data_IF_124890679688
#
_entry.id   IF_124890679688
#
_cell.length_a   1.000
_cell.length_b   1.000
_cell.length_c   1.000
_cell.angle_alpha   90.00
_cell.angle_beta   90.00
_cell.angle_gamma   90.00
#
_symmetry.space_group_name_H-M   'P 1'
#
loop_
_entity.id
_entity.type
_entity.pdbx_description
1 polymer ?
#
# COMPACT_ATOMS: atom_id res chain seq x y z
N UNK A 1 -12.65 29.01 -1.69
CA UNK A 1 -14.34 29.22 -1.58
C UNK A 1 -14.72 29.18 -2.87
N UNK A 2 -14.46 29.94 -3.38
CA UNK A 2 -15.30 29.61 -5.09
C UNK A 2 -14.96 28.04 -5.63
N UNK A 3 -13.90 27.45 -5.49
CA UNK A 3 -13.63 25.99 -5.91
C UNK A 3 -14.51 25.21 -5.44
N UNK A 4 -14.95 24.94 -4.23
CA UNK A 4 -15.39 24.00 -2.99
C UNK A 4 -17.28 23.80 -3.74
N UNK A 5 -17.78 24.56 -4.44
CA UNK A 5 -19.04 24.60 -4.77
C UNK A 5 -19.06 23.25 -6.28
N UNK A 6 -17.42 22.90 -6.87
CA UNK A 6 -17.21 21.60 -7.76
C UNK A 6 -17.24 20.53 -7.36
N UNK A 7 -16.81 20.63 -5.67
CA UNK A 7 -16.57 19.06 -5.37
C UNK A 7 -17.68 18.30 -4.87
N UNK A 8 -17.57 17.36 -4.32
CA UNK A 8 -18.90 15.83 -3.51
C UNK A 8 -18.63 16.77 -2.65
N UNK A 9 -19.62 16.53 -1.62
CA UNK A 9 -19.67 16.74 -0.11
C UNK A 9 -18.32 15.83 0.90
N UNK A 10 -18.21 14.87 0.38
CA UNK A 10 -16.57 14.14 1.19
C UNK A 10 -15.55 14.72 0.65
N UNK A 11 -15.38 15.21 0.17
CA UNK A 11 -14.38 16.12 -0.10
C UNK A 11 -14.18 17.10 0.44
N UNK A 12 -15.59 17.80 0.39
CA UNK A 12 -15.06 19.09 1.00
C UNK A 12 -14.90 19.09 2.56
N UNK A 13 -15.99 17.91 3.53
CA UNK A 13 -15.49 17.70 4.95
C UNK A 13 -14.10 17.15 5.12
N UNK A 14 -13.47 16.19 4.08
CA UNK A 14 -12.25 16.30 4.22
C UNK A 14 -11.41 16.81 4.47
N UNK A 15 -11.39 18.04 3.39
CA UNK A 15 -10.75 19.58 3.61
C UNK A 15 -11.33 20.44 5.16
N UNK A 16 -12.49 20.13 5.51
CA UNK A 16 -12.90 20.93 6.76
C UNK A 16 -12.34 19.75 8.31
N UNK A 17 -12.22 18.68 8.07
CA UNK A 17 -11.38 17.46 9.17
C UNK A 17 -9.78 18.28 9.23
N UNK A 18 -9.48 18.67 8.48
CA UNK A 18 -7.88 19.40 8.56
C UNK A 18 -7.96 20.56 9.87
N UNK A 19 -8.68 21.23 9.91
CA UNK A 19 -8.60 22.35 11.21
C UNK A 19 -9.12 21.71 12.39
N UNK A 20 -9.75 20.55 12.14
CA UNK A 20 -10.18 19.50 13.43
C UNK A 20 -9.54 18.49 14.07
N UNK A 21 -8.18 18.70 14.53
CA UNK A 21 -7.22 17.91 14.58
C UNK A 21 -6.82 16.48 13.79
N UNK A 22 -6.91 16.76 12.58
CA UNK A 22 -6.85 15.31 11.48
C UNK A 22 -5.73 14.80 11.88
N UNK A 23 -4.28 15.45 12.29
CA UNK A 23 -2.92 14.71 12.47
C UNK A 23 -3.31 13.40 13.87
N UNK A 24 -3.78 14.16 14.58
CA UNK A 24 -4.19 12.83 15.88
C UNK A 24 -4.78 12.15 15.74
N UNK A 25 -5.78 12.58 14.78
CA UNK A 25 -6.92 11.42 14.45
C UNK A 25 -6.36 10.15 13.95
N UNK A 26 -5.73 10.77 12.88
CA UNK A 26 -4.69 10.08 11.69
C UNK A 26 -4.00 9.07 11.91
N UNK A 27 -3.61 9.32 13.63
CA UNK A 27 -2.57 8.73 14.27
C UNK A 27 -3.40 7.33 14.80
N UNK A 28 -4.63 7.29 15.21
CA UNK A 28 -5.57 6.29 15.39
C UNK A 28 -5.58 4.89 13.73
N UNK A 29 -5.24 4.87 12.63
CA UNK A 29 -4.71 4.57 11.96
C UNK A 29 -3.69 4.69 11.23
N UNK A 30 -2.73 5.42 11.19
CA UNK A 30 -1.26 5.61 10.84
C UNK A 30 -0.47 5.65 12.06
N UNK A 31 -0.43 4.54 13.11
CA UNK A 31 0.44 4.49 14.20
C UNK A 31 1.93 4.53 13.89
N UNK A 32 2.63 5.63 13.74
CA UNK A 32 3.98 5.51 13.56
C UNK A 32 4.94 4.54 14.27
N UNK A 33 4.40 3.44 14.62
CA UNK A 33 5.42 2.85 15.45
C UNK A 33 6.67 2.15 14.35
N UNK A 34 7.85 2.55 15.00
CA UNK A 34 9.23 2.04 14.75
C UNK A 34 9.01 0.76 15.08
N UNK A 35 8.53 -0.13 13.63
CA UNK A 35 8.73 -1.75 14.05
C UNK A 35 9.95 -2.19 14.63
N UNK A 36 9.85 -3.12 14.79
CA UNK A 36 10.70 -4.40 15.75
C UNK A 36 11.93 -4.49 14.51
N UNK A 37 13.17 -3.99 15.40
CA UNK A 37 14.26 -4.51 14.26
C UNK A 37 14.48 -5.54 13.53
N UNK A 38 14.55 -6.03 12.64
CA UNK A 38 14.96 -6.94 11.25
C UNK A 38 15.98 -7.98 12.42
N UNK A 39 15.59 -9.39 12.15
CA UNK A 39 16.62 -10.09 12.67
C UNK A 39 17.74 -10.34 11.42
N UNK A 40 19.14 -10.00 12.27
CA UNK A 40 20.12 -10.75 11.13
C UNK A 40 20.60 -11.98 11.42
N UNK A 41 20.40 -13.11 10.80
CA UNK A 41 21.39 -14.23 10.82
C UNK A 41 23.01 -13.72 11.14
N UNK A 42 23.34 -14.28 12.01
CA UNK A 42 24.75 -14.59 12.49
C UNK A 42 25.47 -14.76 10.97
N UNK A 43 25.29 -15.63 10.48
CA UNK A 43 26.06 -15.98 9.26
C UNK A 43 26.27 -14.90 8.01
N UNK A 44 24.61 -13.84 7.92
CA UNK A 44 25.37 -12.56 7.34
C UNK A 44 26.29 -12.14 7.91
N UNK A 45 26.00 -11.86 9.24
CA UNK A 45 27.45 -10.78 10.08
C UNK A 45 28.26 -10.73 9.73
N UNK A 46 28.81 -12.13 10.15
CA UNK A 46 29.88 -13.08 9.65
C UNK A 46 30.53 -12.64 8.54
N UNK A 47 29.84 -13.07 7.69
CA UNK A 47 30.42 -12.72 6.28
C UNK A 47 30.37 -11.66 5.54
N UNK A 48 29.63 -10.47 6.09
CA UNK A 48 30.11 -9.51 5.89
C UNK A 48 31.49 -8.53 6.44
N UNK A 49 31.72 -9.09 7.77
CA UNK A 49 32.85 -9.04 8.30
C UNK A 49 34.10 -9.60 7.59
N UNK A 50 33.95 -10.69 7.39
CA UNK A 50 34.64 -11.51 6.52
C UNK A 50 35.64 -10.68 5.17
N UNK A 51 34.48 -10.39 4.87
CA UNK A 51 34.25 -9.87 3.38
C UNK A 51 35.25 -8.27 3.13
N UNK A 52 34.41 -7.14 4.73
CA UNK A 52 35.30 -6.41 4.45
C UNK A 52 36.50 -6.68 5.26
N UNK A 53 37.04 -7.07 5.89
CA UNK A 53 38.65 -7.48 6.34
C UNK A 53 39.48 -7.66 5.26
N UNK A 54 38.75 -8.91 4.25
CA UNK A 54 39.77 -8.94 3.21
C UNK A 54 39.36 -7.82 2.20
N UNK A 55 38.62 -7.19 2.28
CA UNK A 55 38.60 -5.71 0.97
C UNK A 55 39.45 -4.77 1.93
N UNK A 56 39.85 -4.44 3.17
CA UNK A 56 40.94 -3.62 3.19
C UNK A 56 42.37 -4.15 3.88
N UNK A 57 42.43 -5.40 3.40
CA UNK A 57 43.63 -6.28 3.34
C UNK A 57 44.53 -5.97 1.93
N UNK A 58 43.43 -5.72 1.02
CA UNK A 58 43.66 -6.09 -0.37
C UNK A 58 43.03 -4.62 -1.32
N UNK A 59 42.76 -3.39 -0.29
CA UNK A 59 42.42 -2.46 -1.73
C UNK A 59 42.44 -2.05 -3.09
N UNK A 60 41.89 -2.12 -3.63
CA UNK A 60 42.22 -1.58 -5.11
C UNK A 60 41.99 -3.20 -5.70
N UNK A 61 41.88 -4.63 -5.37
CA UNK A 61 41.71 -5.77 -5.83
C UNK A 61 40.28 -5.72 -6.54
N UNK A 62 40.21 -6.53 -8.00
CA UNK A 62 38.76 -6.86 -8.38
C UNK A 62 38.13 -7.59 -7.70
N UNK A 63 38.94 -8.76 -7.15
CA UNK A 63 38.51 -10.21 -6.57
C UNK A 63 38.00 -9.48 -5.34
N UNK A 64 39.01 -8.50 -4.53
CA UNK A 64 38.69 -8.32 -3.21
C UNK A 64 37.15 -7.23 -3.37
N UNK A 65 37.23 -6.42 -4.01
CA UNK A 65 36.06 -5.97 -4.75
C UNK A 65 34.75 -6.57 -5.31
N UNK A 66 34.99 -7.32 -5.48
CA UNK A 66 33.64 -8.21 -6.11
C UNK A 66 33.24 -9.04 -4.78
N UNK A 67 33.97 -9.85 -3.92
CA UNK A 67 33.59 -10.32 -2.75
C UNK A 67 33.03 -9.44 -1.85
N UNK A 68 33.12 -7.81 -1.67
CA UNK A 68 32.63 -7.21 -1.20
C UNK A 68 31.13 -7.13 -1.17
N UNK A 69 31.13 -6.49 -2.39
CA UNK A 69 29.78 -6.51 -3.60
C UNK A 69 29.19 -8.05 -3.08
N UNK A 70 29.42 -8.90 -3.47
CA UNK A 70 29.18 -10.55 -3.07
C UNK A 70 28.13 -10.74 -1.62
N UNK A 71 28.95 -10.17 -0.88
CA UNK A 71 28.31 -10.49 0.89
C UNK A 71 27.27 -9.08 0.89
N UNK A 72 27.24 -7.96 0.11
CA UNK A 72 26.54 -7.51 0.37
C UNK A 72 25.10 -7.91 -0.44
N UNK A 73 25.09 -8.28 -1.80
CA UNK A 73 24.26 -8.68 -2.17
C UNK A 73 23.57 -9.67 -1.59
N UNK A 74 24.43 -10.57 -1.25
CA UNK A 74 23.90 -11.74 -0.28
C UNK A 74 23.07 -11.78 0.69
N UNK A 75 23.94 -10.32 1.54
CA UNK A 75 22.90 -10.21 2.81
C UNK A 75 21.57 -9.13 2.52
N UNK A 76 21.16 -8.73 1.19
CA UNK A 76 20.54 -8.02 0.69
C UNK A 76 19.26 -8.85 0.27
N UNK A 77 19.71 -9.95 0.03
CA UNK A 77 18.83 -11.48 -0.49
C UNK A 77 18.08 -12.10 0.68
N UNK A 78 19.06 -12.15 1.56
CA UNK A 78 18.81 -13.07 3.14
C UNK A 78 17.90 -12.01 4.14
N UNK A 79 18.19 -10.78 4.05
CA UNK A 79 17.12 -10.13 5.17
C UNK A 79 16.35 -8.88 4.32
N UNK A 80 15.99 -8.50 2.84
CA UNK A 80 14.85 -8.49 2.01
C UNK A 80 15.56 -7.21 1.99
N UNK A 81 16.55 -6.41 2.67
CA UNK A 81 17.05 -4.83 2.76
C UNK A 81 18.56 -5.17 1.87
N UNK A 82 18.36 -3.45 1.59
CA UNK A 82 19.73 -2.99 1.13
C UNK A 82 20.66 -2.61 2.40
N UNK A 83 21.73 -3.36 2.60
CA UNK A 83 22.60 -2.64 3.41
C UNK A 83 22.55 -1.09 2.98
N UNK A 84 22.67 -0.33 2.14
CA UNK A 84 22.99 1.18 2.11
C UNK A 84 22.46 1.54 0.53
N UNK A 85 22.00 2.76 0.46
CA UNK A 85 21.23 3.28 -0.91
C UNK A 85 21.90 3.61 -1.86
N UNK A 86 22.16 3.04 -3.00
CA UNK A 86 22.98 3.59 -4.03
C UNK A 86 22.12 2.92 -5.31
N UNK A 87 22.19 3.87 -6.25
CA UNK A 87 20.95 3.69 -7.47
C UNK A 87 21.74 2.39 -8.32
N UNK A 88 22.92 2.02 -8.59
CA UNK A 88 23.20 1.00 -9.30
C UNK A 88 23.22 -0.24 -8.59
N UNK A 89 22.96 -0.37 -7.41
CA UNK A 89 23.24 -1.61 -6.45
C UNK A 89 22.21 -2.61 -6.55
N UNK A 90 20.81 -1.67 -6.69
CA UNK A 90 19.42 -2.83 -7.40
C UNK A 90 19.79 -3.12 -8.46
N UNK A 91 19.84 -2.30 -9.23
CA UNK A 91 20.39 -2.75 -10.68
C UNK A 91 21.39 -4.21 -10.73
N UNK A 92 22.64 -3.98 -9.96
CA UNK A 92 23.62 -4.70 -9.70
C UNK A 92 22.92 -6.43 -9.41
N UNK A 93 22.59 -5.91 -8.81
CA UNK A 93 21.08 -7.25 -7.87
C UNK A 93 20.64 -8.14 -8.66
N UNK A 94 19.81 -6.79 -9.36
CA UNK A 94 18.73 -7.39 -10.95
C UNK A 94 19.25 -8.32 -11.41
N UNK A 95 20.65 -8.05 -12.06
CA UNK A 95 21.85 -8.21 -13.29
C UNK A 95 21.53 -9.74 -13.00
N UNK A 96 22.44 -9.87 -11.62
CA UNK A 96 23.01 -10.80 -11.39
C UNK A 96 21.93 -12.11 -10.68
N UNK A 97 20.69 -11.36 -10.40
CA UNK A 97 19.29 -12.60 -10.21
C UNK A 97 18.57 -13.36 -11.31
N UNK A 98 18.85 -12.60 -12.26
CA UNK A 98 18.65 -13.01 -13.64
C UNK A 98 19.61 -13.58 -14.21
N UNK A 99 20.55 -14.06 -13.77
CA UNK A 99 21.83 -14.32 -14.95
C UNK A 99 21.56 -15.58 -14.22
N UNK A 100 21.68 -15.93 -12.60
CA UNK A 100 21.56 -16.95 -11.76
C UNK A 100 20.41 -17.68 -12.13
N UNK A 101 19.07 -17.20 -12.68
CA UNK A 101 18.21 -17.88 -12.53
C UNK A 101 18.24 -18.52 -14.13
N UNK A 102 18.62 -17.46 -15.35
CA UNK A 102 18.52 -18.28 -16.60
C UNK A 102 19.66 -19.61 -16.62
N UNK A 103 20.54 -19.26 -15.76
CA UNK A 103 21.69 -20.31 -16.18
C UNK A 103 21.76 -20.96 -14.92
N UNK A 104 21.01 -21.00 -13.87
CA UNK A 104 20.68 -21.84 -13.00
C UNK A 104 21.99 -22.25 -12.24
N UNK A 105 22.87 -21.37 -12.29
CA UNK A 105 24.07 -21.21 -11.32
C UNK A 105 24.15 -20.26 -10.26
N UNK A 106 25.37 -20.41 -8.89
CA UNK A 106 25.39 -19.59 -8.20
C UNK A 106 25.68 -18.26 -8.41
N UNK A 107 24.65 -17.34 -7.49
CA UNK A 107 24.84 -15.94 -7.29
C UNK A 107 26.67 -15.61 -7.39
N UNK A 108 27.38 -16.12 -6.94
CA UNK A 108 28.94 -15.39 -6.85
C UNK A 108 28.67 -15.85 -8.32
N UNK A 109 29.12 -17.32 -9.07
CA UNK A 109 29.51 -17.25 -10.24
C UNK A 109 28.77 -16.16 -11.35
N UNK A 110 27.33 -16.33 -11.11
CA UNK A 110 26.81 -14.51 -11.88
C UNK A 110 27.27 -13.55 -11.65
N UNK A 111 27.50 -13.01 -10.28
CA UNK A 111 28.28 -12.19 -10.05
C UNK A 111 29.59 -11.88 -10.79
N UNK A 112 30.49 -12.84 -10.98
CA UNK A 112 31.94 -12.83 -11.23
C UNK A 112 31.40 -12.69 -13.20
N UNK A 113 30.53 -12.81 -13.73
CA UNK A 113 30.19 -12.81 -15.17
C UNK A 113 30.10 -11.00 -15.29
N UNK A 114 28.76 -10.65 -14.24
CA UNK A 114 28.24 -9.12 -14.51
C UNK A 114 29.89 -8.40 -14.03
N UNK A 115 30.74 -8.57 -13.18
CA UNK A 115 32.01 -8.16 -12.64
C UNK A 115 33.04 -7.83 -13.45
N UNK A 116 33.17 -8.85 -14.47
CA UNK A 116 33.75 -8.94 -15.70
C UNK A 116 33.19 -8.00 -16.68
N UNK A 117 32.27 -7.64 -16.80
CA UNK A 117 31.44 -6.82 -17.79
C UNK A 117 31.17 -5.36 -17.38
N UNK A 118 31.05 -5.09 -15.93
CA UNK A 118 30.96 -3.63 -14.97
C UNK A 118 31.67 -3.49 -14.22
N UNK A 119 33.38 -3.79 -14.24
CA UNK A 119 33.94 -3.81 -13.53
C UNK A 119 34.20 -2.34 -12.47
N UNK A 120 33.76 -0.97 -13.22
CA UNK A 120 33.72 0.22 -12.06
C UNK A 120 32.78 0.17 -11.54
N UNK A 121 31.40 -0.15 -12.05
CA UNK A 121 30.34 -0.26 -11.20
C UNK A 121 30.50 -1.29 -9.69
N UNK A 122 31.03 -2.42 -9.96
CA UNK A 122 31.42 -3.29 -8.64
C UNK A 122 32.48 -2.21 -7.81
N UNK A 123 33.40 -1.60 -8.65
CA UNK A 123 34.69 -1.08 -7.47
C UNK A 123 33.91 0.25 -7.06
N UNK A 124 32.96 0.88 -7.84
CA UNK A 124 31.90 2.29 -7.07
C UNK A 124 30.92 1.61 -6.03
N UNK A 125 30.56 0.48 -5.97
CA UNK A 125 29.40 0.02 -5.18
C UNK A 125 30.77 -1.01 -4.22
N UNK A 126 31.61 -1.59 -3.82
CA UNK A 126 32.68 -1.86 -2.91
C UNK A 126 33.30 -0.67 -2.55
N UNK A 127 33.17 0.68 -2.90
CA UNK A 127 34.10 1.73 -2.24
C UNK A 127 33.27 2.61 -1.19
N UNK A 128 31.51 2.56 -1.85
CA UNK A 128 30.84 3.17 -1.25
C UNK A 128 30.00 2.08 0.59
N UNK A 129 30.65 0.59 0.05
CA UNK A 129 30.42 -0.64 1.42
C UNK A 129 31.22 0.02 2.69
N UNK A 130 32.72 0.26 2.16
CA UNK A 130 33.77 0.25 3.02
C UNK A 130 33.31 1.44 3.60
N UNK A 131 33.43 2.73 2.93
CA UNK A 131 32.97 4.48 3.11
C UNK A 131 32.30 4.06 4.30
N UNK A 132 30.88 3.32 4.12
CA UNK A 132 30.26 3.58 5.56
C UNK A 132 30.77 2.60 6.78
N UNK A 133 31.77 1.49 6.37
CA UNK A 133 31.96 0.81 7.61
C UNK A 133 30.65 -0.61 7.65
N UNK A 134 31.32 -1.67 8.21
CA UNK A 134 30.51 -2.58 8.43
C UNK A 134 29.94 -2.69 9.56
N UNK A 135 30.36 -1.97 10.62
CA UNK A 135 28.73 -2.19 11.70
C UNK A 135 27.48 -1.07 10.78
N UNK A 136 27.99 0.12 10.20
CA UNK A 136 26.97 1.33 9.62
C UNK A 136 25.94 0.14 8.60
N UNK A 137 26.77 -1.15 7.74
CA UNK A 137 25.47 -1.39 6.88
C UNK A 137 25.27 -2.43 7.54
N UNK A 138 25.44 -3.36 9.19
CA UNK A 138 24.93 -4.27 9.44
C UNK A 138 23.66 -3.63 10.59
N UNK A 139 24.05 -2.66 10.92
CA UNK A 139 22.84 -1.88 11.49
C UNK A 139 21.85 -1.24 10.83
N UNK A 140 22.41 -0.70 9.47
CA UNK A 140 21.47 -0.35 8.36
C UNK A 140 20.42 -1.52 7.85
N UNK A 141 20.93 -3.08 8.07
CA UNK A 141 20.20 -4.22 7.64
C UNK A 141 19.20 -4.79 8.72
N UNK A 142 19.68 -3.98 10.30
CA UNK A 142 18.84 -4.29 11.31
C UNK A 142 17.70 -3.48 11.68
N UNK A 143 17.70 -2.07 10.84
CA UNK A 143 16.64 -1.50 10.88
C UNK A 143 15.11 -1.44 10.43
N UNK A 144 14.07 -1.61 11.14
CA UNK A 144 12.88 -1.64 10.49
C UNK A 144 12.11 -1.78 9.21
N UNK A 145 11.40 -2.01 8.67
CA UNK A 145 10.72 -1.73 7.19
C UNK A 145 10.63 -0.33 6.96
N UNK A 146 10.63 0.10 5.84
CA UNK A 146 10.54 1.74 5.77
C UNK A 146 9.43 1.87 6.13
N UNK A 147 8.59 2.90 7.06
CA UNK A 147 7.72 3.51 7.12
C UNK A 147 6.41 3.73 6.12
N UNK A 148 6.94 3.76 4.95
CA UNK A 148 6.54 4.56 3.70
C UNK A 148 5.94 2.49 3.82
N UNK A 149 6.80 1.42 3.55
CA UNK A 149 6.29 0.64 3.20
C UNK A 149 5.07 -0.36 4.23
N UNK A 150 4.93 0.37 5.18
CA UNK A 150 4.00 -0.15 6.51
C UNK A 150 3.08 -0.03 6.45
N UNK A 151 2.50 1.71 5.70
CA UNK A 151 1.47 2.53 5.59
C UNK A 151 0.25 1.56 5.00
N UNK A 152 0.50 0.69 3.94
CA UNK A 152 -0.60 -0.44 3.36
C UNK A 152 -0.71 -0.88 4.15
N UNK A 153 0.28 -1.71 5.08
CA UNK A 153 -0.16 -2.83 5.88
C UNK A 153 -1.42 -1.89 6.96
N UNK A 154 -1.09 -1.39 7.52
CA UNK A 154 -1.44 -0.54 8.81
C UNK A 154 -2.70 -0.18 8.13
N UNK A 155 -3.23 0.66 7.44
CA UNK A 155 -4.54 0.85 6.59
C UNK A 155 -5.25 -0.90 6.61
N UNK A 156 -4.67 -1.71 5.80
CA UNK A 156 -5.37 -3.18 6.14
C UNK A 156 -6.07 -3.58 7.59
N UNK A 157 -5.09 -3.48 8.54
CA UNK A 157 -5.11 -3.78 9.75
C UNK A 157 -6.08 -2.84 10.21
N UNK A 158 -6.21 -1.80 10.40
CA UNK A 158 -7.39 -0.57 10.67
C UNK A 158 -8.75 -1.56 9.99
N UNK A 159 -8.45 -1.60 8.79
CA UNK A 159 -9.92 -1.75 7.50
C UNK A 159 -10.72 -2.99 8.44
N UNK A 160 -9.96 -3.86 8.55
CA UNK A 160 -10.02 -5.24 9.07
C UNK A 160 -10.78 -5.08 10.70
N UNK A 161 -9.78 -4.62 12.04
CA UNK A 161 -9.84 -4.74 13.16
C UNK A 161 -10.76 -3.10 13.41
N UNK A 162 -10.76 -2.28 13.42
CA UNK A 162 -12.04 -1.60 13.62
C UNK A 162 -12.55 -0.66 12.76
N UNK A 163 -12.48 -0.62 11.98
CA UNK A 163 -13.96 -0.01 10.80
C UNK A 163 -15.14 -0.28 10.91
N UNK A 164 -15.54 -1.67 11.56
CA UNK A 164 -16.72 -2.35 12.17
C UNK A 164 -17.14 -1.41 13.26
N UNK A 165 -16.02 -1.10 13.99
CA UNK A 165 -16.66 -0.54 15.88
C UNK A 165 -16.92 1.13 15.43
N UNK A 166 -15.97 1.79 14.40
CA UNK A 166 -16.22 3.17 13.57
C UNK A 166 -17.50 3.29 12.98
N UNK A 167 -18.14 2.21 11.93
CA UNK A 167 -19.87 2.46 11.50
C UNK A 167 -20.44 1.96 12.91
N UNK A 168 -19.88 1.31 13.97
CA UNK A 168 -21.39 1.45 14.99
C UNK A 168 -21.35 2.33 15.43
N UNK A 169 -20.30 3.28 15.81
CA UNK A 169 -20.23 4.73 16.52
C UNK A 169 -21.19 5.44 15.56
N UNK A 170 -21.32 5.74 14.77
CA UNK A 170 -21.78 5.99 13.70
C UNK A 170 -23.05 5.86 13.46
N UNK A 171 -24.23 4.92 13.71
CA UNK A 171 -25.18 4.34 13.20
C UNK A 171 -26.23 4.90 14.85
N UNK A 172 -27.41 5.40 14.99
CA UNK A 172 -27.96 5.90 15.86
C UNK A 172 -28.90 4.49 16.28
N UNK A 173 -29.30 4.24 17.12
CA UNK A 173 -29.94 3.10 17.65
C UNK A 173 -31.53 2.86 17.15
N UNK A 174 -32.04 1.94 17.66
CA UNK A 174 -31.93 0.65 18.31
C UNK A 174 -31.87 -0.25 17.55
N UNK A 175 -32.16 -0.45 16.26
CA UNK A 175 -31.94 -1.57 15.44
C UNK A 175 -30.28 -1.23 14.55
N UNK A 176 -29.25 -1.51 14.72
CA UNK A 176 -27.99 -1.70 14.13
C UNK A 176 -28.41 -2.75 13.13
N UNK A 177 -27.62 -2.38 11.67
CA UNK A 177 -27.75 -3.18 11.17
C UNK A 177 -26.36 -4.14 11.13
N UNK A 178 -27.00 -5.34 10.86
CA UNK A 178 -25.80 -6.44 11.04
C UNK A 178 -24.68 -5.97 10.45
N UNK A 179 -23.47 -5.95 10.69
CA UNK A 179 -22.28 -5.56 10.27
C UNK A 179 -21.15 -6.64 10.42
N UNK A 180 -21.15 -7.62 9.29
CA UNK A 180 -20.22 -8.20 9.09
C UNK A 180 -19.05 -8.35 8.60
N UNK A 181 -17.89 -9.06 9.08
CA UNK A 181 -16.64 -8.74 8.24
C UNK A 181 -16.32 -10.11 8.04
N UNK A 182 -16.14 -10.42 6.24
CA UNK A 182 -15.94 -11.77 5.45
C UNK A 182 -14.61 -11.31 4.83
N UNK A 183 -14.21 -12.44 5.20
CA UNK A 183 -12.45 -12.48 4.30
C UNK A 183 -13.10 -13.97 3.27
N UNK A 184 -13.01 -13.45 1.93
CA UNK A 184 -13.02 -14.54 1.12
C UNK A 184 -11.98 -15.37 0.78
N UNK A 185 -12.18 -16.29 1.47
CA UNK A 185 -10.97 -18.02 1.08
C UNK A 185 -11.24 -18.37 -0.05
N UNK A 186 -10.52 -18.85 -1.44
CA UNK A 186 -10.61 -19.32 -2.85
C UNK A 186 -10.87 -20.89 -2.17
N UNK A 187 -10.78 -21.78 -1.30
CA UNK A 187 -11.34 -22.57 -0.98
C UNK A 187 -12.09 -22.84 -0.11
N UNK A 188 -12.96 -21.82 0.68
CA UNK A 188 -14.25 -22.63 1.24
C UNK A 188 -15.48 -21.74 0.87
N UNK A 189 -16.21 -21.95 0.38
CA UNK A 189 -17.67 -21.72 -0.41
C UNK A 189 -18.61 -21.43 0.93
N UNK A 190 -18.36 -22.36 1.83
CA UNK A 190 -19.24 -22.12 2.65
C UNK A 190 -19.28 -20.84 3.83
N UNK A 191 -18.20 -19.71 2.99
CA UNK A 191 -18.39 -18.84 3.79
C UNK A 191 -19.51 -17.66 3.05
N UNK A 192 -20.27 -18.11 2.44
CA UNK A 192 -21.26 -17.52 1.30
C UNK A 192 -22.53 -17.58 1.98
N UNK A 193 -23.04 -17.87 3.37
CA UNK A 193 -24.25 -17.96 4.17
C UNK A 193 -24.88 -16.75 4.28
N UNK A 194 -23.98 -15.59 4.34
CA UNK A 194 -24.55 -14.32 4.45
C UNK A 194 -24.65 -13.58 3.24
N UNK A 195 -24.36 -13.56 1.75
CA UNK A 195 -24.24 -13.96 0.53
C UNK A 195 -26.06 -14.17 0.15
N UNK A 196 -26.67 -15.24 1.07
CA UNK A 196 -27.45 -15.79 0.49
C UNK A 196 -29.22 -15.22 1.94
N UNK A 197 -28.66 -15.01 3.06
CA UNK A 197 -29.73 -13.89 3.65
C UNK A 197 -29.30 -12.55 2.91
N UNK A 198 -30.60 -12.44 2.37
CA UNK A 198 -31.24 -10.95 1.56
C UNK A 198 -31.45 -10.46 2.69
N UNK A 199 -30.91 -9.78 3.87
CA UNK A 199 -31.28 -9.04 4.84
C UNK A 199 -30.60 -8.08 4.84
N UNK A 200 -31.25 -6.39 5.21
CA UNK A 200 -30.34 -5.17 5.37
C UNK A 200 -29.24 -5.31 6.77
N UNK A 201 -28.31 -4.81 5.80
CA UNK A 201 -26.72 -4.99 6.51
C UNK A 201 -25.83 -4.63 5.69
N UNK A 202 -24.73 -4.65 6.61
CA UNK A 202 -23.31 -4.20 6.08
C UNK A 202 -22.50 -5.15 5.74
N UNK A 203 -21.77 -5.61 4.87
CA UNK A 203 -20.77 -6.18 4.51
C UNK A 203 -18.97 -5.83 4.10
N UNK A 204 -18.10 -6.21 5.33
CA UNK A 204 -17.13 -5.52 5.20
C UNK A 204 -16.19 -6.52 4.25
N UNK A 205 -15.52 -6.98 3.52
CA UNK A 205 -14.92 -7.47 2.83
C UNK A 205 -13.44 -7.34 2.97
N UNK A 206 -12.84 -8.44 3.67
CA UNK A 206 -11.11 -8.03 4.11
C UNK A 206 -10.41 -9.20 3.28
N UNK A 207 -8.86 -9.12 2.54
CA UNK A 207 -7.91 -10.33 2.10
C UNK A 207 -7.03 -9.43 0.99
N UNK A 208 -7.04 -9.95 0.10
CA UNK A 208 -5.60 -9.44 -0.92
C UNK A 208 -6.23 -9.27 -1.65
N UNK A 209 -6.02 -7.56 -2.73
CA UNK A 209 -6.60 -7.14 -4.26
C UNK A 209 -7.43 -8.26 -4.60
N UNK A 210 -6.57 -9.01 -5.22
CA UNK A 210 -7.28 -9.84 -6.06
C UNK A 210 -8.68 -10.59 -5.46
N UNK A 211 -8.42 -11.10 -4.02
CA UNK A 211 -9.63 -11.46 -3.92
C UNK A 211 -10.87 -10.48 -3.27
N UNK A 212 -10.46 -9.48 -2.97
CA UNK A 212 -11.59 -8.27 -3.17
C UNK A 212 -12.13 -7.54 -4.68
N UNK A 213 -11.34 -7.65 -5.47
CA UNK A 213 -11.42 -7.52 -6.36
C UNK A 213 -12.74 -8.55 -7.07
N UNK A 214 -12.28 -10.03 -6.86
CA UNK A 214 -12.71 -11.39 -7.42
C UNK A 214 -14.14 -11.01 -6.81
N UNK A 215 -14.53 -10.78 -5.56
CA UNK A 215 -15.64 -10.76 -4.75
C UNK A 215 -16.27 -9.67 -4.97
N UNK A 216 -15.92 -8.18 -5.42
CA UNK A 216 -16.87 -7.02 -6.05
C UNK A 216 -17.50 -7.16 -7.21
N UNK A 217 -16.47 -8.27 -7.88
CA UNK A 217 -17.06 -8.75 -9.84
C UNK A 217 -18.59 -9.24 -9.49
N UNK A 218 -17.99 -10.39 -9.02
CA UNK A 218 -19.30 -11.57 -8.77
C UNK A 218 -20.51 -11.05 -7.63
N UNK A 219 -20.01 -9.69 -6.90
CA UNK A 219 -21.22 -9.28 -6.49
C UNK A 219 -22.20 -8.10 -7.26
N UNK A 220 -21.35 -7.84 -7.94
CA UNK A 220 -22.21 -6.64 -9.50
C UNK A 220 -22.50 -7.48 -10.56
N UNK A 221 -22.05 -8.92 -10.54
CA UNK A 221 -22.67 -9.22 -11.80
C UNK A 221 -21.68 -9.52 -13.07
N UNK A 222 -20.59 -9.38 -12.74
CA UNK A 222 -19.52 -8.22 -13.69
C UNK A 222 -18.79 -9.79 -14.40
N UNK A 223 -18.86 -9.93 -15.31
CA UNK A 223 -18.02 -10.68 -16.37
C UNK A 223 -16.43 -10.79 -15.68
N UNK A 224 -15.76 -11.75 -15.99
CA UNK A 224 -13.93 -12.16 -15.20
C UNK A 224 -13.58 -11.02 -16.56
N UNK A 225 -13.96 -10.73 -17.46
CA UNK A 225 -13.02 -9.50 -18.16
C UNK A 225 -13.53 -7.98 -17.89
N UNK A 226 -14.77 -7.83 -16.96
CA UNK A 226 -15.13 -6.78 -16.92
C UNK A 226 -14.17 -5.96 -15.98
N UNK A 227 -13.94 -4.64 -16.01
CA UNK A 227 -13.11 -3.70 -15.13
C UNK A 227 -14.12 -2.74 -14.32
N UNK A 228 -13.91 -3.21 -12.90
CA UNK A 228 -14.33 -2.40 -11.84
C UNK A 228 -14.54 -0.67 -11.79
N UNK A 229 -13.83 -0.42 -13.33
CA UNK A 229 -13.09 1.10 -13.03
C UNK A 229 -11.70 0.77 -12.08
N UNK A 230 -11.59 0.57 -11.10
CA UNK A 230 -10.44 0.39 -10.38
C UNK A 230 -9.28 -0.03 -10.81
N UNK A 231 -7.87 0.38 -10.60
CA UNK A 231 -6.86 -0.58 -10.78
C UNK A 231 -6.53 -1.28 -9.63
N UNK A 232 -6.50 -0.76 -8.60
CA UNK A 232 -6.28 -1.33 -7.06
C UNK A 232 -7.44 -1.47 -5.88
N UNK A 233 -8.23 -2.17 -5.84
CA UNK A 233 -9.40 -2.44 -4.67
C UNK A 233 -8.43 -2.97 -3.01
N UNK A 234 -7.72 -2.02 -2.92
CA UNK A 234 -7.56 -2.02 -1.23
C UNK A 234 -8.57 -2.36 -0.41
N UNK A 235 -9.94 -1.93 -0.67
CA UNK A 235 -10.66 -2.12 0.65
C UNK A 235 -12.41 -2.55 -0.91
N UNK A 236 -12.89 -3.17 0.03
CA UNK A 236 -14.67 -3.53 -0.71
C UNK A 236 -15.77 -3.28 0.40
N UNK A 237 -16.49 -3.14 0.46
CA UNK A 237 -17.74 -3.19 1.50
C UNK A 237 -19.10 -2.73 0.58
N UNK A 238 -20.16 -3.63 0.78
CA UNK A 238 -21.63 -3.89 0.58
C UNK A 238 -22.27 -3.35 1.41
N UNK A 239 -23.38 -2.40 1.23
CA UNK A 239 -24.29 -1.70 1.97
C UNK A 239 -25.52 -2.15 1.37
N UNK A 240 -26.20 -3.08 2.07
CA UNK A 240 -27.86 -3.49 1.66
C UNK A 240 -28.53 -2.84 2.88
N UNK A 241 -29.50 -1.81 1.94
CA UNK A 241 -30.50 -1.01 2.38
C UNK A 241 -31.69 -2.22 2.46
N UNK A 242 -32.31 -2.25 1.38
CA UNK A 242 -33.29 -3.78 1.00
C UNK A 242 -32.86 -4.63 0.04
N UNK A 243 -33.51 -5.41 -0.05
CA UNK A 243 -33.29 -6.49 -1.01
C UNK A 243 -33.25 -5.70 -2.24
N UNK A 244 -33.53 -4.60 -2.62
CA UNK A 244 -33.71 -3.85 -3.89
C UNK A 244 -32.79 -2.32 -3.73
N UNK A 245 -32.18 -2.62 -3.13
CA UNK A 245 -31.48 -1.54 -2.56
C UNK A 245 -29.69 -1.99 -1.84
N UNK A 246 -28.96 -2.33 -2.73
CA UNK A 246 -27.90 -2.79 -2.71
C UNK A 246 -26.61 -1.11 -3.52
N UNK A 247 -25.29 -1.03 -2.45
CA UNK A 247 -24.58 -0.17 -2.59
C UNK A 247 -23.38 -1.02 -2.67
N UNK A 248 -22.23 -1.28 -3.42
CA UNK A 248 -21.30 -1.36 -3.80
C UNK A 248 -20.22 -0.18 -3.33
N UNK A 249 -19.23 -0.25 -2.49
CA UNK A 249 -18.20 0.22 -2.47
C UNK A 249 -16.58 0.23 -2.90
N UNK A 250 -16.00 0.08 -3.84
CA UNK A 250 -14.44 -0.13 -3.64
C UNK A 250 -13.53 1.19 -3.85
N UNK A 251 -12.87 0.80 -3.06
CA UNK A 251 -11.32 2.24 -2.79
C UNK A 251 -9.97 1.54 -3.41
N UNK A 252 -9.22 2.95 -3.60
CA UNK A 252 -8.00 2.77 -3.37
C UNK A 252 -7.32 3.70 -2.47
N UNK A 253 -6.32 3.51 -1.67
CA UNK A 253 -5.72 3.83 -0.46
C UNK A 253 -4.42 4.54 -1.19
N UNK A 254 -4.01 5.73 -0.57
CA UNK A 254 -2.67 6.45 -0.80
C UNK A 254 -2.29 7.91 0.18
N UNK A 255 -1.23 7.24 1.17
CA UNK A 255 -0.70 8.24 1.59
C UNK A 255 0.50 8.58 1.56
N UNK A 256 0.46 10.11 1.69
CA UNK A 256 1.99 11.04 0.51
C UNK A 256 2.84 11.90 1.63
N UNK A 257 3.96 11.04 1.87
CA UNK A 257 4.29 11.57 3.13
C UNK A 257 5.68 12.76 2.75
N UNK A 258 5.44 13.64 1.62
CA UNK A 258 6.61 14.40 1.11
C UNK A 258 5.90 15.01 0.05
N UNK A 259 6.76 15.90 -0.55
CA UNK A 259 6.26 16.75 -1.85
C UNK A 259 7.35 16.35 -3.15
N UNK A 260 8.10 15.01 -2.68
CA UNK A 260 9.06 14.90 -4.09
C UNK A 260 9.31 13.73 -4.47
N UNK A 261 8.95 13.85 -5.75
CA UNK A 261 9.38 12.63 -6.81
C UNK A 261 8.24 12.45 -7.93
N UNK A 262 8.03 11.71 -9.29
CA UNK A 262 7.22 11.64 -10.29
C UNK A 262 5.42 11.35 -9.83
N UNK A 263 5.49 11.99 -8.88
CA UNK A 263 4.21 12.02 -8.01
C UNK A 263 2.86 13.12 -8.66
N UNK A 264 3.61 13.76 -9.09
CA UNK A 264 2.76 14.92 -10.79
C UNK A 264 2.46 14.17 -11.67
N UNK A 265 2.73 12.65 -12.21
CA UNK A 265 2.16 11.54 -12.71
C UNK A 265 1.17 10.72 -12.15
N UNK A 266 1.76 10.50 -10.64
CA UNK A 266 0.40 9.43 -9.81
C UNK A 266 -0.53 10.77 -9.83
N UNK A 267 -0.89 12.00 -9.93
CA UNK A 267 -1.94 12.72 -9.97
C UNK A 267 -2.30 12.11 -10.84
N UNK A 268 -2.58 11.77 -11.76
CA UNK A 268 -3.45 11.50 -13.36
C UNK A 268 -4.35 9.90 -13.08
N UNK A 269 -3.30 9.01 -12.79
CA UNK A 269 -3.68 7.17 -12.34
C UNK A 269 -5.33 7.30 -11.59
N UNK A 270 -5.67 8.25 -11.03
CA UNK A 270 -6.85 8.57 -10.29
C UNK A 270 -8.07 8.72 -10.91
N UNK A 271 -7.56 9.52 -12.02
CA UNK A 271 -8.52 10.35 -13.60
C UNK A 271 -9.47 9.08 -14.72
N UNK A 272 -8.27 7.89 -13.94
CA UNK A 272 -8.88 6.39 -15.66
C UNK A 272 -9.83 5.78 -15.13
N UNK A 273 -10.48 5.63 -13.32
CA UNK A 273 -10.60 4.41 -12.80
C UNK A 273 -11.58 4.25 -12.04
N UNK A 274 -12.12 5.54 -11.24
CA UNK A 274 -12.68 5.58 -10.07
C UNK A 274 -14.26 6.45 -10.62
N UNK A 275 -15.13 5.97 -10.58
CA UNK A 275 -16.32 6.39 -10.82
C UNK A 275 -17.68 5.70 -10.48
N UNK A 276 -18.54 6.86 -10.16
CA UNK A 276 -20.06 6.54 -9.73
C UNK A 276 -20.75 6.39 -10.76
N UNK A 277 -21.36 5.25 -10.48
CA UNK A 277 -22.13 4.22 -11.35
C UNK A 277 -23.73 4.02 -10.16
N UNK A 278 -24.46 5.34 -10.86
CA UNK A 278 -25.49 4.68 -9.81
C UNK A 278 -26.69 3.86 -10.36
N UNK A 279 -26.47 3.64 -12.03
CA UNK A 279 -27.65 2.52 -12.23
C UNK A 279 -26.63 0.91 -11.71
N UNK A 280 -25.69 0.74 -11.43
CA UNK A 280 -25.12 -0.27 -10.60
C UNK A 280 -25.24 -0.40 -9.20
N UNK A 281 -25.59 0.79 -8.62
CA UNK A 281 -25.09 1.12 -7.36
C UNK A 281 -23.83 0.99 -6.75
N UNK A 282 -23.08 1.37 -7.83
CA UNK A 282 -21.25 1.58 -7.46
C UNK A 282 -20.19 2.57 -7.11
N UNK A 283 -19.77 2.77 -6.25
CA UNK A 283 -19.12 3.75 -6.03
C UNK A 283 -17.97 3.42 -5.96
N UNK A 284 -17.04 3.90 -7.05
CA UNK A 284 -15.27 3.94 -6.70
C UNK A 284 -14.95 5.41 -5.60
N UNK A 285 -13.80 4.51 -4.78
CA UNK A 285 -13.82 5.86 -3.41
C UNK A 285 -12.43 5.81 -3.38
N UNK A 286 -11.41 7.04 -3.73
CA UNK A 286 -10.29 7.44 -3.54
C UNK A 286 -9.89 8.06 -2.49
N UNK A 287 -9.61 6.97 -1.05
CA UNK A 287 -8.41 7.68 -0.08
C UNK A 287 -7.30 8.28 -0.02
N UNK A 288 -7.05 9.36 0.00
CA UNK A 288 -5.86 9.97 0.22
C UNK A 288 -5.77 10.51 1.47
N UNK A 289 -4.54 10.59 2.41
CA UNK A 289 -4.28 11.18 3.59
C UNK A 289 -2.62 11.54 3.29
N UNK A 290 -2.18 12.66 4.30
CA UNK A 290 -0.97 12.70 4.45
C UNK A 290 -0.42 14.25 4.47
N UNK A 291 0.58 14.67 3.12
CA UNK A 291 0.55 16.15 3.03
C UNK A 291 -0.26 16.70 1.47
N UNK A 292 -1.29 16.12 0.93
CA UNK A 292 -2.21 16.13 0.14
C UNK A 292 -3.12 17.21 0.86
N UNK A 293 -3.34 16.33 2.07
CA UNK A 293 -4.86 16.70 2.50
C UNK A 293 -4.26 18.11 3.39
N UNK A 294 -3.00 18.10 3.90
CA UNK A 294 -2.09 19.45 4.37
C UNK A 294 -1.82 20.52 3.38
N UNK A 295 -1.86 19.80 2.10
CA UNK A 295 -1.05 21.43 0.87
C UNK A 295 -2.17 21.72 0.62
N UNK A 296 -3.06 22.58 0.17
CA UNK A 296 -4.17 23.53 -0.54
C UNK A 296 -4.63 22.77 -1.63
N UNK A 297 -4.57 21.60 -1.74
CA UNK A 297 -5.83 20.70 -3.19
C UNK A 297 -5.92 20.93 -4.09
N UNK A 298 -5.33 22.30 -4.77
CA UNK A 298 -5.96 22.84 -6.34
C UNK A 298 -5.56 21.45 -7.53
N UNK A 299 -5.34 20.15 -6.86
CA UNK A 299 -5.20 18.80 -7.88
C UNK A 299 -6.08 18.30 -7.82
N UNK A 300 -7.05 18.32 -6.56
CA UNK A 300 -7.89 17.33 -6.33
C UNK A 300 -9.75 17.70 -7.37
N UNK A 301 -9.49 19.22 -7.52
CA UNK A 301 -10.95 20.22 -7.90
C UNK A 301 -11.08 19.43 -9.24
N UNK A 302 -9.97 18.52 -10.11
CA UNK A 302 -10.25 18.38 -11.42
C UNK A 302 -10.80 17.19 -11.32
N UNK A 303 -10.84 16.55 -10.26
CA UNK A 303 -11.80 14.95 -10.82
C UNK A 303 -13.45 15.12 -10.70
N UNK A 304 -13.94 16.60 -10.63
CA UNK A 304 -15.49 16.18 -10.60
C UNK A 304 -16.08 15.74 -9.42
N UNK A 305 -17.68 15.86 -9.35
CA UNK A 305 -18.47 15.32 -8.75
C UNK A 305 -18.69 13.60 -9.01
N UNK A 306 -18.21 12.92 -9.90
CA UNK A 306 -18.88 11.60 -9.62
C UNK A 306 -17.51 10.72 -9.50
N UNK A 307 -16.58 11.13 -8.40
CA UNK A 307 -15.40 10.43 -8.12
C UNK A 307 -15.24 10.89 -6.43
N UNK A 308 -15.37 10.01 -5.99
CA UNK A 308 -15.28 10.01 -4.20
C UNK A 308 -13.96 10.01 -3.77
N UNK A 309 -13.44 11.46 -3.09
CA UNK A 309 -12.32 11.30 -2.77
C UNK A 309 -11.91 12.20 -1.49
N UNK A 310 -11.93 11.13 -0.60
CA UNK A 310 -12.28 11.74 0.86
C UNK A 310 -10.85 10.82 1.98
N UNK A 311 -10.73 11.47 2.97
CA UNK A 311 -9.71 11.23 4.24
C UNK A 311 -10.57 9.52 4.42
N UNK A 312 -9.50 8.77 4.97
CA UNK A 312 -9.90 7.88 5.70
C UNK A 312 -10.68 7.72 7.01
N UNK A 313 -10.38 8.35 7.57
CA UNK A 313 -11.14 9.22 8.71
C UNK A 313 -12.57 9.46 8.46
N UNK A 314 -13.49 9.15 7.46
CA UNK A 314 -14.36 9.73 7.06
C UNK A 314 -14.99 8.49 5.91
N UNK A 315 -14.45 7.77 5.97
CA UNK A 315 -14.96 6.26 5.19
C UNK A 315 -15.91 5.57 6.74
N UNK A 316 -16.03 5.55 8.01
CA UNK A 316 -17.04 5.66 8.29
C UNK A 316 -18.44 6.16 8.00
N UNK A 317 -18.18 7.49 8.59
CA UNK A 317 -19.14 8.27 8.30
C UNK A 317 -20.07 8.39 6.80
N UNK A 318 -18.91 8.06 5.43
CA UNK A 318 -20.04 7.62 4.69
C UNK A 318 -20.56 6.54 4.31
N UNK A 319 -20.08 5.18 4.66
CA UNK A 319 -20.72 3.55 5.06
C UNK A 319 -21.85 4.14 5.72
N UNK A 320 -21.93 5.18 6.97
CA UNK A 320 -23.40 5.00 7.72
C UNK A 320 -24.23 6.14 7.17
N UNK A 321 -23.63 7.15 6.80
CA UNK A 321 -24.68 7.90 5.98
C UNK A 321 -25.30 7.38 4.62
N UNK A 322 -24.57 6.27 3.75
CA UNK A 322 -24.99 5.46 3.02
C UNK A 322 -25.89 4.19 3.18
N UNK A 323 -25.98 4.19 4.40
CA UNK A 323 -27.20 3.30 4.81
C UNK A 323 -28.19 4.02 5.46
N UNK A 324 -27.86 5.00 5.85
CA UNK A 324 -29.38 5.65 6.57
C UNK A 324 -29.88 6.14 5.60
N UNK A 325 -29.21 7.37 4.50
CA UNK A 325 -29.93 7.76 3.46
C UNK A 325 -29.73 7.42 1.92
N UNK A 326 -29.28 6.31 1.68
CA UNK A 326 -28.75 6.21 0.44
C UNK A 326 -28.60 7.00 -0.53
N UNK A 327 -28.76 6.96 -1.96
CA UNK A 327 -28.05 8.42 -2.95
C UNK A 327 -27.86 9.98 -2.30
N UNK A 328 -28.92 9.82 -1.45
CA UNK A 328 -28.77 11.26 -0.67
C UNK A 328 -27.80 12.19 0.12
N UNK A 329 -27.05 10.48 0.71
CA UNK A 329 -25.59 10.70 1.10
C UNK A 329 -24.47 11.27 0.47
N UNK A 330 -24.88 10.94 -1.05
CA UNK A 330 -23.53 11.73 -1.77
C UNK A 330 -23.77 13.02 -2.33
N UNK A 331 -24.36 13.70 -1.98
CA UNK A 331 -24.73 15.00 -2.06
C UNK A 331 -24.55 15.53 -3.34
N UNK A 332 -25.32 14.76 -4.70
CA UNK A 332 -25.33 14.94 -5.77
C UNK A 332 -26.06 15.77 -6.38
#
# INVERSE_FOLDING_TARGET
MQQMAEWNVWTQRSVELLEKGYLDKLLQVYKGESGSSRSVPEEVEEKLREAYKAYEGRQDSPEAETKLVEAVLNARKKVERSPFNHPYLPLVYYLVSEKAEKANKALEEALQEVASKHPETIRVLAKEAQRRGVEALIQRLKEPPEINRQIGPMFKRWYKEELKGKIEERLPGPTKPKIVVVSPEKSKPEQAPLIAEREAGIIIYTGSDEALKDAAKENLGLGEEAELGTKGVDFYVVIRRSPEETWHLTGEVKFQSDFGGNQDNQKLVAKASIRLDLEKRHIGIVVVDGMPVVSKFRGWAGLGKETIVTSVLLLPDLIAELYQKGEEALGL
#
